data_IF_506089600240
#
_entry.id   IF_506089600240
#
_cell.length_a   1.000
_cell.length_b   1.000
_cell.length_c   1.000
_cell.angle_alpha   90.00
_cell.angle_beta   90.00
_cell.angle_gamma   90.00
#
_symmetry.space_group_name_H-M   'P 1'
#
loop_
_entity.id
_entity.type
_entity.pdbx_description
1 polymer ?
#
# COMPACT_ATOMS: atom_id res chain seq x y z
N UNK A 1 2.86 -1.49 18.26
CA UNK A 1 4.03 -1.00 17.85
C UNK A 1 3.97 -0.85 16.16
N UNK A 2 2.68 -1.56 15.31
CA UNK A 2 2.54 -0.78 13.82
C UNK A 2 1.59 0.88 14.01
N UNK A 3 1.06 0.72 15.23
CA UNK A 3 0.06 1.51 15.76
C UNK A 3 0.83 3.29 17.10
N UNK A 4 1.87 3.16 16.89
CA UNK A 4 2.44 3.82 17.62
C UNK A 4 2.69 5.26 16.71
N UNK A 5 2.25 6.26 17.80
CA UNK A 5 3.11 7.60 16.97
C UNK A 5 4.19 7.79 16.52
N UNK A 6 5.23 6.94 17.33
CA UNK A 6 6.74 7.15 17.17
C UNK A 6 6.41 6.12 15.51
N UNK A 7 6.88 7.03 14.67
CA UNK A 7 7.44 6.78 13.16
C UNK A 7 8.23 5.94 13.72
N UNK A 8 9.44 5.89 13.76
CA UNK A 8 10.78 4.38 13.73
C UNK A 8 10.28 3.56 14.57
N UNK A 9 9.76 3.72 15.46
CA UNK A 9 8.78 1.91 16.04
C UNK A 9 8.04 0.95 14.80
N UNK A 10 7.22 2.02 14.32
CA UNK A 10 6.04 1.96 12.88
C UNK A 10 7.42 1.04 11.65
N UNK A 11 8.41 1.68 11.48
CA UNK A 11 8.74 1.41 10.68
C UNK A 11 10.02 0.19 10.62
N UNK A 12 10.40 0.33 11.94
CA UNK A 12 11.46 -0.98 12.74
C UNK A 12 10.79 -2.14 13.06
N UNK A 13 9.34 -1.93 13.19
CA UNK A 13 8.11 -3.27 13.37
C UNK A 13 8.05 -3.85 12.16
N UNK A 14 7.57 -3.29 11.48
CA UNK A 14 7.26 -3.43 9.87
C UNK A 14 8.00 -3.95 9.76
N UNK A 15 9.59 -3.50 9.16
CA UNK A 15 10.89 -4.39 8.64
C UNK A 15 10.98 -5.68 9.16
N UNK A 16 10.45 -5.34 10.69
CA UNK A 16 10.71 -7.00 11.70
C UNK A 16 9.70 -8.03 11.04
N UNK A 17 8.45 -7.35 10.98
CA UNK A 17 7.49 -8.47 10.44
C UNK A 17 7.76 -8.58 8.64
N UNK A 18 8.39 -8.08 7.98
CA UNK A 18 8.40 -7.84 6.69
C UNK A 18 9.59 -9.36 6.19
N UNK A 19 10.51 -9.54 7.09
CA UNK A 19 11.08 -10.71 7.56
C UNK A 19 10.83 -11.99 8.07
N UNK A 20 9.81 -11.72 9.25
CA UNK A 20 9.50 -12.53 9.64
C UNK A 20 8.35 -13.45 8.81
N UNK A 21 7.39 -12.61 8.27
CA UNK A 21 6.45 -13.03 7.47
C UNK A 21 6.69 -14.55 6.04
N UNK A 22 7.66 -14.73 6.14
CA UNK A 22 8.08 -15.91 5.11
C UNK A 22 8.17 -16.90 6.05
N UNK A 23 8.32 -16.80 7.13
CA UNK A 23 8.03 -18.36 7.85
C UNK A 23 6.07 -18.50 8.14
N UNK A 24 6.23 -19.79 8.02
CA UNK A 24 4.48 -20.56 7.56
C UNK A 24 4.28 -19.72 8.98
N UNK A 25 4.44 -20.25 10.61
CA UNK A 25 3.88 -20.11 11.51
C UNK A 25 3.87 -18.59 11.83
N UNK A 26 5.00 -17.40 11.38
CA UNK A 26 4.75 -16.07 11.48
C UNK A 26 3.87 -15.91 10.93
N UNK A 27 4.25 -16.18 9.42
CA UNK A 27 2.63 -15.51 8.91
C UNK A 27 1.41 -15.69 8.84
N UNK A 28 0.72 -17.43 9.39
CA UNK A 28 -0.78 -17.64 10.03
C UNK A 28 -0.55 -16.78 11.51
N UNK A 29 0.32 -16.88 12.60
CA UNK A 29 -0.21 -15.61 13.51
C UNK A 29 -0.18 -14.25 12.81
N UNK A 30 0.23 -13.59 11.60
CA UNK A 30 0.05 -12.37 11.73
C UNK A 30 -1.04 -12.13 10.62
N UNK A 31 -2.06 -12.88 10.32
CA UNK A 31 -2.87 -13.59 9.77
C UNK A 31 -4.32 -13.35 10.95
N UNK A 32 -4.32 -14.00 11.61
CA UNK A 32 -4.67 -14.69 12.72
C UNK A 32 -5.07 -13.61 13.65
N UNK A 33 -3.79 -12.29 13.82
CA UNK A 33 -4.13 -11.48 14.79
C UNK A 33 -4.42 -10.35 14.01
N UNK A 34 -4.84 -10.32 13.06
CA UNK A 34 -5.33 -9.15 12.28
C UNK A 34 -4.83 -8.24 11.36
N UNK A 35 -3.37 -8.82 11.70
CA UNK A 35 -1.77 -7.93 11.40
C UNK A 35 -1.97 -7.47 10.00
N UNK A 36 -2.53 -8.14 9.03
CA UNK A 36 -2.86 -7.58 7.55
C UNK A 36 -3.23 -6.14 7.41
N UNK A 37 -4.53 -5.79 8.24
CA UNK A 37 -5.46 -4.31 8.35
C UNK A 37 -3.95 -3.61 8.82
N UNK A 38 -3.27 -4.09 9.26
CA UNK A 38 -2.34 -2.33 10.04
C UNK A 38 -1.06 -2.52 8.79
N UNK A 39 -0.48 -3.80 8.58
CA UNK A 39 0.14 -3.54 7.25
C UNK A 39 -0.51 -2.89 6.04
N UNK A 40 -1.54 -2.86 5.64
CA UNK A 40 -2.08 -1.99 4.74
C UNK A 40 -2.17 -0.47 5.12
N UNK A 41 -2.65 -0.52 6.26
CA UNK A 41 -2.78 1.34 7.17
C UNK A 41 -1.56 1.63 6.39
N UNK A 42 -0.06 0.92 6.46
CA UNK A 42 0.93 1.54 6.76
C UNK A 42 1.58 2.00 5.33
N UNK A 43 0.73 1.40 4.10
CA UNK A 43 1.04 1.93 2.69
C UNK A 43 0.88 3.49 2.70
N UNK A 44 -0.10 4.07 3.86
CA UNK A 44 -0.27 5.95 3.75
C UNK A 44 0.80 6.45 4.41
N UNK A 45 2.40 5.87 4.73
CA UNK A 45 3.01 5.93 5.66
C UNK A 45 4.11 7.51 4.23
N UNK A 46 4.17 8.45 5.38
CA UNK A 46 5.52 9.22 4.34
C UNK A 46 6.66 8.74 4.07
N UNK A 47 6.77 7.90 5.03
CA UNK A 47 8.40 7.13 5.31
C UNK A 47 8.18 5.86 3.82
N UNK A 48 9.60 6.07 3.02
CA UNK A 48 9.67 5.07 1.62
C UNK A 48 9.95 3.52 2.28
N UNK A 49 10.93 3.41 3.04
CA UNK A 49 11.43 2.21 3.70
C UNK A 49 9.95 1.82 4.54
N UNK A 50 8.86 2.39 5.35
CA UNK A 50 8.09 1.91 5.40
C UNK A 50 7.08 1.49 4.87
N UNK A 51 6.60 2.32 3.64
CA UNK A 51 5.90 1.76 2.78
C UNK A 51 6.51 0.33 1.47
N UNK A 52 7.75 0.88 1.38
CA UNK A 52 8.62 -0.74 0.80
C UNK A 52 8.31 -1.55 1.86
N UNK A 53 8.46 -1.49 3.02
CA UNK A 53 8.54 -3.16 3.92
C UNK A 53 6.65 -3.31 3.98
N UNK A 54 5.54 -2.35 3.69
CA UNK A 54 4.12 -2.60 3.67
C UNK A 54 4.07 -3.35 2.21
N UNK A 55 4.78 -3.08 1.51
CA UNK A 55 4.53 -3.49 -0.34
C UNK A 55 4.85 -5.20 -0.24
N UNK A 56 6.19 -5.06 0.57
CA UNK A 56 6.52 -6.48 0.36
C UNK A 56 5.86 -7.38 1.14
N UNK A 57 5.93 -6.83 2.66
CA UNK A 57 5.22 -7.46 3.42
C UNK A 57 3.34 -8.00 3.12
N UNK A 58 3.10 -7.35 2.02
CA UNK A 58 1.34 -7.45 1.60
C UNK A 58 1.99 -8.91 0.22
N UNK A 59 3.16 -8.89 -0.03
CA UNK A 59 2.90 -9.65 -1.22
C UNK A 59 3.29 -11.44 -0.82
N UNK A 60 4.14 -11.69 0.83
CA UNK A 60 4.20 -12.07 1.57
C UNK A 60 3.32 -13.12 1.87
N UNK A 61 2.15 -11.81 2.61
CA UNK A 61 1.06 -12.59 3.25
C UNK A 61 -0.20 -12.73 2.00
N UNK A 62 -0.10 -12.76 0.81
CA UNK A 62 -1.05 -13.38 -0.22
C UNK A 62 -1.24 -14.12 -0.05
N UNK A 63 -2.04 -15.42 0.46
CA UNK A 63 -2.73 -16.85 0.28
C UNK A 63 -4.14 -16.90 -0.13
N UNK A 64 -4.50 -17.68 -0.59
CA UNK A 64 -5.65 -18.03 -0.69
C UNK A 64 -6.70 -17.33 0.20
N UNK A 65 -6.60 -17.38 1.49
CA UNK A 65 -7.50 -16.58 2.36
C UNK A 65 -7.72 -15.55 2.51
N UNK A 66 -6.54 -15.00 2.49
CA UNK A 66 -6.13 -13.63 2.39
C UNK A 66 -6.36 -12.29 1.18
N UNK A 67 -6.30 -13.22 -0.18
CA UNK A 67 -5.66 -12.62 -1.14
C UNK A 67 -7.15 -11.19 -1.83
N UNK A 68 -8.26 -11.55 -1.17
CA UNK A 68 -9.37 -10.71 -1.00
C UNK A 68 -8.85 -9.36 -0.76
N UNK A 69 -8.93 -9.28 0.52
CA UNK A 69 -8.20 -8.71 1.29
C UNK A 69 -6.98 -8.06 0.86
N UNK A 70 -5.84 -8.18 0.64
CA UNK A 70 -4.69 -8.11 -0.30
C UNK A 70 -4.60 -7.18 -1.14
N UNK A 71 -5.74 -7.79 -1.92
CA UNK A 71 -6.48 -7.13 -3.68
C UNK A 71 -7.36 -6.72 -3.28
N UNK A 72 -7.82 -5.91 -2.06
CA UNK A 72 -8.52 -4.91 -2.23
C UNK A 72 -8.79 -3.81 -3.09
N UNK A 73 -9.84 -3.48 -3.43
CA UNK A 73 -9.61 -2.13 -4.29
C UNK A 73 -9.00 -0.55 -3.76
N UNK A 74 -9.05 -0.49 -2.70
CA UNK A 74 -8.29 0.68 -2.15
C UNK A 74 -6.59 -0.09 -1.95
N UNK A 75 -6.27 -1.19 -1.98
CA UNK A 75 -4.80 -1.47 -1.98
C UNK A 75 -4.20 -1.26 -3.44
N UNK A 76 -5.50 -2.01 -4.00
CA UNK A 76 -5.01 -2.28 -5.74
C UNK A 76 -4.85 -0.59 -6.20
N UNK A 77 -5.51 0.31 -5.92
CA UNK A 77 -5.73 2.00 -6.15
C UNK A 77 -3.91 2.30 -5.80
N UNK A 78 -3.76 1.83 -4.67
CA UNK A 78 -2.56 2.49 -4.13
C UNK A 78 -1.53 1.60 -4.83
N UNK A 79 -1.52 0.60 -5.52
CA UNK A 79 -0.22 0.00 -6.04
C UNK A 79 -0.33 0.89 -7.78
N UNK A 80 -0.98 1.37 -7.94
CA UNK A 80 -1.59 1.65 -9.20
C UNK A 80 -0.93 3.15 -9.05
N UNK A 81 -0.96 3.86 -7.57
CA UNK A 81 -0.73 5.44 -7.89
C UNK A 81 1.18 4.88 -7.38
N UNK A 82 1.30 3.65 -6.99
CA UNK A 82 2.90 3.93 -6.56
C UNK A 82 3.38 3.23 -7.43
N UNK A 83 3.12 2.53 -9.11
CA UNK A 83 3.64 2.56 -9.77
C UNK A 83 4.04 3.79 -10.83
N UNK A 84 3.54 4.61 -10.54
CA UNK A 84 4.00 6.21 -11.43
C UNK A 84 4.75 6.56 -10.49
N UNK A 85 5.25 6.43 -8.99
CA UNK A 85 6.22 7.31 -8.26
C UNK A 85 7.75 7.21 -9.15
N UNK A 86 8.25 8.36 -8.12
CA UNK A 86 9.74 8.61 -9.05
C UNK A 86 10.60 7.83 -7.99
N UNK A 87 9.86 7.01 -7.17
CA UNK A 87 11.18 6.39 -6.54
C UNK A 87 11.16 4.85 -7.05
N UNK A 88 12.12 4.38 -7.82
CA UNK A 88 12.35 3.56 -8.60
C UNK A 88 12.18 1.93 -7.65
N UNK A 89 12.32 1.77 -6.13
CA UNK A 89 11.87 0.50 -5.47
C UNK A 89 10.38 0.59 -5.40
N UNK A 90 9.58 1.71 -4.94
CA UNK A 90 8.42 1.47 -4.57
C UNK A 90 7.34 1.02 -5.95
N UNK A 91 8.25 1.82 -7.16
CA UNK A 91 7.73 1.44 -8.38
C UNK A 91 7.70 0.57 -9.16
N UNK A 92 8.80 -0.36 -9.34
CA UNK A 92 9.02 -1.00 -9.37
C UNK A 92 8.44 -2.49 -8.30
N UNK A 93 8.21 -2.52 -7.22
CA UNK A 93 7.42 -3.25 -6.56
C UNK A 93 5.87 -3.28 -6.70
N UNK A 94 5.53 -1.95 -6.52
CA UNK A 94 4.02 -1.65 -7.03
C UNK A 94 3.77 -2.34 -8.30
N UNK A 95 4.51 -2.03 -9.50
CA UNK A 95 4.28 -2.72 -10.77
C UNK A 95 4.42 -4.59 -10.69
N UNK A 96 5.34 -4.92 -10.46
CA UNK A 96 5.25 -6.68 -10.13
C UNK A 96 3.76 -6.90 -8.98
N UNK A 97 3.73 -6.40 -7.66
CA UNK A 97 1.95 -6.75 -7.41
C UNK A 97 1.31 -6.55 -7.99
N UNK A 98 0.86 -5.72 -9.12
CA UNK A 98 -0.05 -5.71 -9.97
C UNK A 98 0.11 -6.79 -11.20
N UNK A 99 1.07 -6.88 -11.84
CA UNK A 99 1.05 -7.79 -12.23
C UNK A 99 1.21 -9.98 -11.95
N UNK A 100 1.45 -9.86 -10.46
CA UNK A 100 1.64 -11.10 -9.89
C UNK A 100 0.26 -11.59 -8.92
N UNK A 101 -0.46 -10.30 -8.69
CA UNK A 101 -1.49 -10.77 -8.02
C UNK A 101 -2.76 -10.02 -7.89
N UNK A 102 -2.74 -9.30 -8.78
CA UNK A 102 -3.69 -8.68 -9.40
C UNK A 102 -4.62 -9.29 -10.40
N UNK A 103 -5.44 -9.41 -11.29
CA UNK A 103 -6.49 -9.18 -12.02
C UNK A 103 -6.61 -8.11 -13.13
N UNK A 104 -6.54 -8.43 -14.34
CA UNK A 104 -6.34 -7.24 -15.47
C UNK A 104 -7.68 -6.26 -14.95
N UNK A 105 -8.82 -6.99 -14.92
CA UNK A 105 -10.03 -6.26 -14.64
C UNK A 105 -9.80 -5.46 -13.24
N UNK A 106 -9.24 -5.69 -12.37
CA UNK A 106 -8.92 -4.72 -11.04
C UNK A 106 -8.17 -3.88 -11.18
N UNK A 107 -7.19 -4.11 -11.74
CA UNK A 107 -5.90 -2.85 -12.31
C UNK A 107 -6.94 -2.12 -13.53
N UNK A 108 -7.75 -2.67 -14.24
CA UNK A 108 -8.38 -1.26 -15.13
C UNK A 108 -9.15 -0.53 -14.12
N UNK A 109 -10.40 -1.29 -13.55
CA UNK A 109 -11.27 -0.58 -12.47
C UNK A 109 -10.45 0.27 -11.61
N UNK A 110 -9.10 0.36 -11.20
CA UNK A 110 -8.51 0.57 -10.38
C UNK A 110 -7.84 1.97 -11.12
N UNK A 111 -7.11 2.18 -12.12
CA UNK A 111 -6.78 3.43 -12.87
C UNK A 111 -8.08 3.75 -13.51
N UNK A 112 -9.34 3.38 -13.76
CA UNK A 112 -10.18 4.46 -13.49
C UNK A 112 -10.83 5.13 -12.69
N UNK A 113 -10.61 5.20 -11.38
CA UNK A 113 -11.20 5.29 -10.15
C UNK A 113 -9.91 6.52 -9.89
N UNK A 114 -8.73 5.88 -10.27
CA UNK A 114 -7.68 7.38 -9.69
C UNK A 114 -7.70 8.46 -10.59
N UNK A 115 -8.19 8.10 -11.98
CA UNK A 115 -8.50 9.52 -13.04
C UNK A 115 -9.32 10.25 -12.44
N UNK A 116 -10.56 9.79 -12.02
CA UNK A 116 -11.65 10.43 -11.67
C UNK A 116 -11.72 10.84 -10.08
N UNK A 117 -10.24 10.87 -9.33
CA UNK A 117 -10.32 11.03 -8.38
C UNK A 117 -9.43 12.50 -8.24
N UNK A 118 -8.79 12.73 -9.51
CA UNK A 118 -8.25 14.02 -10.29
C UNK A 118 -8.95 15.04 -10.66
N UNK A 119 -10.70 14.78 -10.73
CA UNK A 119 -11.50 15.73 -10.90
C UNK A 119 -12.16 16.51 -10.03
N UNK A 120 -11.87 16.45 -8.75
CA UNK A 120 -12.93 16.67 -7.91
C UNK A 120 -13.06 18.00 -6.82
N UNK A 121 -11.53 18.47 -6.99
CA UNK A 121 -10.98 19.22 -6.10
C UNK A 121 -11.19 21.02 -7.11
N UNK A 122 -11.77 21.64 -6.47
CA UNK A 122 -11.94 23.11 -6.76
C UNK A 122 -10.46 23.91 -6.70
N UNK A 123 -9.46 24.09 -7.70
CA UNK A 123 -8.53 24.97 -7.63
C UNK A 123 -8.92 26.27 -6.56
N UNK A 124 -8.24 26.70 -5.74
CA UNK A 124 -8.44 27.74 -4.80
C UNK A 124 -8.65 29.09 -5.70
N UNK A 125 -9.83 29.89 -6.30
CA UNK A 125 -9.68 31.08 -7.09
C UNK A 125 -8.54 32.38 -6.51
N UNK A 126 -7.57 32.56 -7.70
CA UNK A 126 -6.44 33.50 -7.43
C UNK A 126 -7.15 34.93 -7.15
N UNK A 127 -7.24 35.44 -6.01
CA UNK A 127 -7.78 36.12 -5.58
C UNK A 127 -6.70 37.31 -6.25
N UNK A 128 -7.38 37.92 -7.89
CA UNK A 128 -6.88 39.65 -7.67
C UNK A 128 -7.14 40.24 -7.07
N UNK A 129 -6.42 40.87 -6.25
CA UNK A 129 -6.77 42.07 -5.53
C UNK A 129 -6.30 43.45 -6.28
N UNK A 130 -7.43 43.84 -7.15
CA UNK A 130 -7.11 45.29 -7.77
C UNK A 130 -6.70 46.47 -6.67
N UNK A 131 -5.38 47.13 -7.64
CA UNK A 131 -4.64 48.58 -7.32
C UNK A 131 -5.04 49.05 -5.52
#
# INVERSE_FOLDING_TARGET
>A
MLTEVNENLVEFGLGGLCNLCLDKTNKSHILDSGGLKLVINCLSSRREETVLSALTTLMFLCTAASRTEVTAPAVVECMVRFSLSTNRRISNLATIFLQDYCSDKQVQEAKELSQHSALGIPLPESTQHPI
#
